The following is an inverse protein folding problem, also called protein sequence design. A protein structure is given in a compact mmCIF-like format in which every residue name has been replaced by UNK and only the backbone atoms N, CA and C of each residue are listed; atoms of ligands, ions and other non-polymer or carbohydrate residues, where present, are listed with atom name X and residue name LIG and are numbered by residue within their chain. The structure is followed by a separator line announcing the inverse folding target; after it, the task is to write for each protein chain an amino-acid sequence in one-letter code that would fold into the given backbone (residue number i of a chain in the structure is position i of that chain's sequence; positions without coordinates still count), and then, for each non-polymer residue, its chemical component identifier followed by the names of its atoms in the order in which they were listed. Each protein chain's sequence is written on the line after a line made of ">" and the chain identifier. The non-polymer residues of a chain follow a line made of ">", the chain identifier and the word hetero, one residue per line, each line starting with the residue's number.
data_IF_816059540952
#
_entry.id   IF_816059540952
#
_cell.length_a   1.000
_cell.length_b   1.000
_cell.length_c   1.000
_cell.angle_alpha   90.00
_cell.angle_beta   90.00
_cell.angle_gamma   90.00
#
_symmetry.space_group_name_H-M   'P 1'
#
loop_
_entity.id
_entity.type
_entity.pdbx_description
1 polymer ?
#
# COMPACT_ATOMS: atom_id res chain seq x y z
N UNK A 1 23.39 -9.59 14.62
CA UNK A 1 22.18 -9.61 14.99
C UNK A 1 21.24 -8.83 14.25
N UNK A 2 20.33 -9.11 13.55
CA UNK A 2 19.77 -8.22 12.58
C UNK A 2 18.41 -8.07 13.09
N UNK A 3 18.03 -6.61 13.32
CA UNK A 3 16.58 -6.08 14.02
C UNK A 3 16.14 -5.07 13.29
N UNK A 4 15.14 -4.98 13.20
CA UNK A 4 14.63 -4.09 12.46
C UNK A 4 13.08 -3.45 12.89
N UNK A 5 12.74 -2.12 13.23
CA UNK A 5 11.39 -1.75 13.64
C UNK A 5 10.57 -1.39 12.35
N UNK A 6 9.44 -1.63 12.03
CA UNK A 6 8.39 -1.22 11.67
C UNK A 6 6.93 -0.08 12.11
N UNK A 7 7.12 1.13 11.45
CA UNK A 7 6.42 1.78 12.16
C UNK A 7 5.14 2.14 11.03
N UNK A 8 3.92 1.55 11.86
CA UNK A 8 2.69 1.01 11.37
C UNK A 8 2.53 -0.53 10.96
N UNK A 9 3.15 -0.98 12.12
CA UNK A 9 4.03 -2.11 11.81
C UNK A 9 2.67 -2.80 12.13
N UNK A 10 1.26 -3.05 13.19
CA UNK A 10 0.32 -3.50 12.70
C UNK A 10 -0.52 -3.83 11.46
N UNK A 11 -0.07 -2.78 10.78
CA UNK A 11 -0.86 -2.28 9.18
C UNK A 11 -0.92 -3.53 8.51
N UNK A 12 -1.67 -3.14 7.20
CA UNK A 12 -1.57 -4.38 6.45
C UNK A 12 -0.03 -4.83 5.80
N UNK A 13 0.52 -3.53 5.45
CA UNK A 13 2.15 -3.92 4.84
C UNK A 13 2.85 -4.25 6.01
N UNK A 14 2.66 -3.87 6.75
CA UNK A 14 3.80 -3.50 8.08
C UNK A 14 3.67 -5.31 8.35
N UNK A 15 2.83 -5.99 9.03
CA UNK A 15 2.70 -7.61 9.10
C UNK A 15 2.90 -8.40 8.08
N UNK A 16 3.08 -8.05 6.66
CA UNK A 16 3.56 -9.06 6.00
C UNK A 16 4.95 -8.76 5.64
N UNK A 17 5.56 -7.26 5.67
CA UNK A 17 6.96 -6.98 5.63
C UNK A 17 7.38 -7.84 7.10
N UNK A 18 6.79 -7.42 7.85
CA UNK A 18 7.47 -8.16 8.97
C UNK A 18 7.43 -9.80 9.20
N UNK A 19 6.91 -10.57 8.48
CA UNK A 19 6.86 -12.03 7.76
C UNK A 19 8.14 -12.41 7.28
N UNK A 20 7.86 -11.42 6.22
CA UNK A 20 8.85 -11.74 4.89
C UNK A 20 10.35 -11.14 5.49
N UNK A 21 10.77 -10.33 6.22
CA UNK A 21 12.46 -10.23 7.28
C UNK A 21 12.50 -10.96 7.93
N UNK A 22 11.63 -11.61 8.85
CA UNK A 22 11.75 -12.90 9.02
C UNK A 22 12.44 -14.01 8.27
N UNK A 23 11.17 -14.63 7.53
CA UNK A 23 11.10 -16.06 6.42
C UNK A 23 12.22 -16.10 5.65
N UNK A 24 12.44 -14.76 5.35
CA UNK A 24 13.20 -14.61 3.75
C UNK A 24 14.94 -13.99 4.13
N UNK A 25 14.50 -13.03 4.89
CA UNK A 25 15.54 -12.11 5.04
C UNK A 25 16.48 -12.48 6.14
N UNK A 26 15.79 -13.27 7.25
CA UNK A 26 16.99 -13.73 8.20
C UNK A 26 16.76 -13.13 9.52
N UNK A 27 15.94 -11.83 9.70
CA UNK A 27 15.63 -10.83 10.33
C UNK A 27 15.55 -11.81 12.28
N UNK A 28 17.20 -11.52 13.35
CA UNK A 28 16.68 -11.94 14.18
C UNK A 28 15.61 -11.61 14.78
N UNK A 29 15.26 -10.56 14.90
CA UNK A 29 13.73 -9.60 15.75
C UNK A 29 13.51 -8.42 14.75
N UNK A 30 11.89 -8.36 14.87
CA UNK A 30 11.17 -7.29 14.45
C UNK A 30 10.79 -6.79 15.30
N UNK A 31 10.73 -5.45 15.47
CA UNK A 31 9.24 -4.78 16.15
C UNK A 31 8.45 -3.87 15.08
N UNK A 32 6.68 -4.55 15.59
CA UNK A 32 6.00 -3.56 15.47
C UNK A 32 5.38 -2.45 15.92
N UNK A 33 5.85 -1.37 15.59
CA UNK A 33 5.93 0.11 16.31
C UNK A 33 4.12 0.53 16.10
N UNK A 34 3.10 0.46 16.49
CA UNK A 34 2.09 1.09 16.77
C UNK A 34 0.96 1.22 17.38
N UNK A 35 0.22 2.19 16.89
CA UNK A 35 -1.15 2.42 18.17
C UNK A 35 -1.93 1.57 18.03
N UNK A 36 -2.45 1.11 17.22
CA UNK A 36 -3.09 -0.26 17.18
C UNK A 36 -2.44 -1.50 17.44
N UNK A 37 -3.34 -2.46 18.10
CA UNK A 37 -2.85 -3.92 18.39
C UNK A 37 -3.23 -4.77 17.81
N UNK A 38 -2.89 -6.04 17.03
CA UNK A 38 -3.04 -7.12 16.43
C UNK A 38 -3.85 -7.99 17.14
N UNK A 39 -4.48 -7.25 18.67
CA UNK A 39 -5.46 -7.86 19.39
C UNK A 39 -6.68 -7.45 19.10
N UNK A 40 -7.10 -6.27 18.16
CA UNK A 40 -8.57 -5.80 17.62
C UNK A 40 -8.70 -6.43 16.70
N UNK A 41 -10.38 -6.84 16.91
CA UNK A 41 -11.12 -7.74 16.43
C UNK A 41 -10.80 -7.35 14.70
N UNK A 42 -10.23 -5.86 13.96
CA UNK A 42 -10.02 -6.16 12.48
C UNK A 42 -9.14 -6.74 12.07
N UNK A 43 -8.24 -7.37 13.38
CA UNK A 43 -6.71 -7.71 12.45
C UNK A 43 -6.48 -9.21 12.73
N UNK A 44 -8.10 -9.93 13.13
CA UNK A 44 -7.80 -11.34 13.18
C UNK A 44 -6.89 -11.93 12.47
N UNK A 45 -7.08 -11.71 11.24
CA UNK A 45 -6.11 -12.31 9.65
C UNK A 45 -4.51 -12.32 9.89
N UNK A 46 -4.21 -11.36 10.08
CA UNK A 46 -2.36 -10.72 10.78
C UNK A 46 -2.13 -11.34 11.54
N UNK A 47 -3.28 -11.11 12.95
CA UNK A 47 -2.35 -11.73 14.58
C UNK A 47 -2.54 -13.28 14.44
N UNK A 48 -3.44 -14.02 13.59
CA UNK A 48 -2.96 -15.22 13.55
C UNK A 48 -1.50 -16.13 12.40
N UNK A 49 -1.47 -15.28 11.21
CA UNK A 49 -0.59 -15.15 10.51
C UNK A 49 1.12 -15.12 11.45
N UNK A 50 0.82 -13.97 12.33
CA UNK A 50 1.99 -13.64 13.23
C UNK A 50 2.20 -14.57 14.08
N UNK A 51 1.49 -15.34 14.55
CA UNK A 51 1.08 -15.97 16.30
C UNK A 51 2.46 -17.17 16.14
N UNK A 52 3.43 -17.65 15.09
CA UNK A 52 4.22 -18.80 15.16
C UNK A 52 5.37 -18.34 14.69
N UNK A 53 5.48 -16.75 14.76
CA UNK A 53 7.08 -15.81 14.90
C UNK A 53 7.19 -15.28 16.50
N UNK A 54 7.48 -15.46 17.41
CA UNK A 54 7.66 -15.17 18.79
C UNK A 54 9.19 -13.83 18.30
N UNK A 55 9.82 -14.06 17.20
CA UNK A 55 11.22 -12.72 17.45
C UNK A 55 10.20 -11.54 16.18
N UNK A 56 9.10 -11.66 16.11
CA UNK A 56 7.61 -10.27 15.98
C UNK A 56 7.09 -10.06 17.32
N UNK A 57 7.93 -8.96 17.74
CA UNK A 57 7.02 -8.10 19.14
C UNK A 57 6.11 -6.82 18.84
N UNK A 58 5.17 -6.89 19.53
CA UNK A 58 4.24 -5.46 19.38
C UNK A 58 5.10 -4.44 20.37
N UNK A 59 5.20 -2.90 19.82
CA UNK A 59 5.65 -2.18 20.88
C UNK A 59 4.03 -0.82 20.46
N UNK A 60 3.50 -1.01 21.36
CA UNK A 60 2.51 0.46 21.86
C UNK A 60 3.12 1.88 21.58
N UNK A 61 2.81 2.15 20.50
CA UNK A 61 2.81 3.72 20.45
C UNK A 61 2.49 4.64 19.05
N UNK A 62 2.64 5.79 19.10
CA UNK A 62 1.87 6.53 18.43
C UNK A 62 2.70 7.69 17.83
N UNK A 63 3.15 7.76 16.61
CA UNK A 63 4.28 8.25 15.35
C UNK A 63 3.82 9.62 15.46
N UNK A 64 2.64 10.49 15.83
CA UNK A 64 2.70 11.72 16.24
C UNK A 64 3.02 12.20 17.47
N UNK A 65 3.29 11.69 18.15
CA UNK A 65 3.83 11.76 19.23
C UNK A 65 5.64 11.75 19.21
N UNK A 66 6.81 12.37 19.92
CA UNK A 66 7.84 12.39 19.96
C UNK A 66 8.00 10.48 20.33
N UNK A 67 8.90 9.77 19.84
CA UNK A 67 9.24 8.13 20.11
C UNK A 67 10.47 8.43 21.25
N UNK A 68 10.64 7.87 22.42
CA UNK A 68 11.05 7.89 23.51
C UNK A 68 11.80 6.12 23.77
N UNK A 69 10.82 5.26 23.04
CA UNK A 69 10.94 4.01 23.48
C UNK A 69 12.11 3.74 22.53
N UNK A 70 13.21 2.65 23.31
CA UNK A 70 14.85 2.34 22.96
C UNK A 70 14.81 1.14 22.95
N UNK A 71 14.97 0.46 21.67
CA UNK A 71 15.15 -1.11 21.96
C UNK A 71 17.07 -1.35 22.58
N UNK A 72 16.77 -2.67 23.45
CA UNK A 72 18.37 -3.03 23.74
C UNK A 72 18.89 -3.10 22.48
N UNK A 73 18.48 -3.42 21.41
CA UNK A 73 19.27 -4.64 20.22
C UNK A 73 19.60 -3.12 18.88
N UNK A 74 20.83 -3.01 18.26
CA UNK A 74 21.11 -2.64 17.34
C UNK A 74 19.97 -2.85 16.33
N UNK A 75 19.56 -1.43 15.80
CA UNK A 75 18.73 -1.09 14.53
C UNK A 75 19.23 -1.56 13.58
N UNK A 76 19.06 -2.07 12.38
CA UNK A 76 19.62 -2.38 11.51
C UNK A 76 18.77 -1.79 10.31
N UNK A 77 17.53 -1.78 10.42
CA UNK A 77 16.70 -1.58 9.39
C UNK A 77 15.41 -0.91 9.83
N UNK A 78 14.74 -0.03 9.51
CA UNK A 78 13.68 1.12 9.73
C UNK A 78 12.62 0.60 8.77
N UNK A 79 11.49 0.36 8.67
CA UNK A 79 10.41 0.58 7.45
C UNK A 79 9.89 1.59 8.29
N UNK A 80 9.35 2.69 7.47
CA UNK A 80 8.05 3.39 7.89
C UNK A 80 6.67 3.61 6.92
N UNK A 81 5.89 2.90 7.52
CA UNK A 81 4.76 2.54 6.95
C UNK A 81 3.27 3.09 7.60
N UNK A 82 3.87 4.04 8.68
CA UNK A 82 2.86 4.45 9.30
C UNK A 82 1.95 5.75 8.47
N UNK A 83 1.00 5.61 8.38
CA UNK A 83 -0.06 7.13 7.80
C UNK A 83 -1.19 6.91 7.58
N UNK A 84 -1.95 7.73 7.77
CA UNK A 84 -3.26 8.20 7.18
C UNK A 84 -3.73 8.11 5.96
N UNK A 85 -4.66 7.05 5.46
CA UNK A 85 -4.10 6.48 3.79
C UNK A 85 -6.05 6.34 3.41
N UNK A 86 -7.14 6.50 3.88
CA UNK A 86 -8.11 6.33 3.57
C UNK A 86 -8.67 7.40 3.19
N UNK A 87 -8.97 7.84 1.90
CA UNK A 87 -9.53 8.50 1.22
C UNK A 87 -10.53 8.57 0.13
N UNK A 88 -11.76 8.99 0.47
CA UNK A 88 -12.29 9.96 1.62
C UNK A 88 -12.29 9.35 2.61
N UNK A 89 -12.16 9.54 3.80
CA UNK A 89 -12.24 8.96 4.89
C UNK A 89 -12.13 10.02 6.73
N UNK A 90 -11.41 11.18 6.05
CA UNK A 90 -10.45 11.68 7.03
C UNK A 90 -10.42 13.44 6.14
N UNK A 91 -10.94 13.98 7.34
CA UNK A 91 -10.32 15.50 7.06
C UNK A 91 -9.18 16.02 6.45
N UNK A 92 -8.87 17.11 5.54
CA UNK A 92 -7.48 17.62 5.19
C UNK A 92 -6.13 17.33 6.29
N UNK A 93 -6.87 17.87 7.17
CA UNK A 93 -5.62 18.33 8.23
C UNK A 93 -4.86 16.96 8.94
N UNK A 94 -6.13 16.16 8.95
CA UNK A 94 -5.21 14.71 9.93
C UNK A 94 -4.41 14.37 8.82
N UNK A 95 -4.35 14.14 7.46
CA UNK A 95 -2.69 13.27 6.83
C UNK A 95 -1.95 14.38 7.05
N UNK A 96 -1.79 15.15 6.71
CA UNK A 96 -0.82 16.18 7.37
C UNK A 96 -0.24 15.71 8.84
N UNK A 97 -1.34 16.09 10.00
CA UNK A 97 -0.46 15.59 11.31
C UNK A 97 -0.18 14.55 11.69
N UNK A 98 -0.73 13.70 10.84
CA UNK A 98 -0.29 12.12 10.96
C UNK A 98 1.30 11.59 10.17
N UNK A 99 0.52 11.61 8.52
CA UNK A 99 1.61 11.80 7.91
C UNK A 99 3.38 12.07 7.89
N UNK A 100 3.12 13.66 8.17
CA UNK A 100 4.35 14.76 8.49
C UNK A 100 4.93 14.61 10.17
N UNK A 101 4.16 14.75 10.55
CA UNK A 101 4.89 14.54 12.11
C UNK A 101 5.48 13.17 12.39
N UNK A 102 4.08 12.35 11.72
CA UNK A 102 4.95 10.84 12.30
C UNK A 102 6.49 10.69 11.47
N UNK A 103 6.61 11.07 10.00
CA UNK A 103 7.76 11.02 8.99
C UNK A 103 8.78 11.88 9.72
N UNK A 104 8.80 13.25 10.84
CA UNK A 104 9.70 13.71 11.22
C UNK A 104 10.12 13.34 12.74
N UNK A 105 9.55 12.29 13.16
CA UNK A 105 9.61 11.87 14.42
C UNK A 105 10.19 10.52 14.54
N UNK A 106 9.62 9.92 13.53
CA UNK A 106 10.78 8.31 12.71
C UNK A 106 12.17 8.47 12.19
N UNK A 107 11.84 10.09 11.62
CA UNK A 107 13.83 10.33 11.42
C UNK A 107 14.73 11.00 12.45
N UNK A 108 13.95 11.20 13.46
CA UNK A 108 14.70 12.06 15.19
C UNK A 108 14.60 10.58 15.58
N UNK A 109 14.07 9.66 15.50
CA UNK A 109 14.02 8.74 16.08
C UNK A 109 14.94 7.53 15.86
N UNK A 110 15.51 7.89 14.15
CA UNK A 110 16.49 6.84 13.64
C UNK A 110 17.94 7.69 14.23
N UNK A 111 17.71 8.77 14.09
CA UNK A 111 18.86 9.55 14.81
C UNK A 111 19.43 8.72 15.79
N UNK A 112 18.46 8.75 16.97
CA UNK A 112 18.79 8.27 18.27
C UNK A 112 19.27 7.10 18.48
N UNK A 113 18.71 6.33 17.53
CA UNK A 113 18.94 4.44 17.58
C UNK A 113 20.61 4.46 16.83
N UNK A 114 21.22 5.57 15.88
CA UNK A 114 22.11 5.33 15.32
C UNK A 114 21.49 4.36 14.02
N UNK A 115 20.02 4.63 13.50
CA UNK A 115 20.03 3.32 12.36
C UNK A 115 20.54 3.86 10.55
N UNK A 116 21.18 3.54 9.78
CA UNK A 116 21.52 3.92 9.21
C UNK A 116 20.58 3.68 7.51
N UNK A 117 19.73 2.91 7.77
CA UNK A 117 18.69 2.37 6.55
C UNK A 117 17.25 2.52 7.05
N UNK A 118 16.41 3.15 5.95
CA UNK A 118 14.84 3.44 5.98
C UNK A 118 14.54 3.20 4.59
N UNK A 119 13.01 2.57 4.53
CA UNK A 119 12.85 2.03 3.61
C UNK A 119 11.02 2.96 4.45
N UNK A 120 10.81 3.93 3.31
CA UNK A 120 9.24 4.77 3.26
C UNK A 120 8.35 4.18 2.55
N UNK A 121 7.48 3.87 2.79
CA UNK A 121 6.32 3.72 2.03
C UNK A 121 5.36 4.98 1.41
N UNK A 122 5.66 5.81 0.74
CA UNK A 122 4.96 5.86 -0.18
C UNK A 122 3.57 5.80 -0.89
N UNK A 123 2.93 6.56 -1.89
CA UNK A 123 1.99 6.23 -2.57
C UNK A 123 2.11 6.97 -4.07
N UNK A 124 1.43 5.78 -5.05
CA UNK A 124 1.60 6.59 -6.59
C UNK A 124 0.50 8.26 -6.23
N UNK A 125 -0.32 8.37 -5.54
CA UNK A 125 -1.00 9.44 -4.77
C UNK A 125 -0.16 11.08 -5.11
N UNK A 126 0.71 10.67 -4.89
CA UNK A 126 1.56 12.26 -5.46
C UNK A 126 1.61 12.54 -6.95
N UNK A 127 1.77 11.15 -7.73
CA UNK A 127 1.53 11.72 -9.68
C UNK A 127 0.20 12.62 -9.80
N UNK A 128 -1.07 12.44 -8.65
CA UNK A 128 -2.49 12.82 -9.03
C UNK A 128 -2.88 12.11 -10.12
N UNK A 129 -4.27 12.52 -10.45
CA UNK A 129 -4.79 11.66 -11.78
C UNK A 129 -4.43 11.99 -13.08
N UNK A 130 -4.06 10.78 -13.50
CA UNK A 130 -3.87 11.09 -15.35
C UNK A 130 -4.19 9.81 -16.34
N UNK A 131 -4.96 9.71 -17.30
CA UNK A 131 -4.97 8.49 -18.22
C UNK A 131 -3.45 8.49 -19.13
N UNK A 132 -2.11 9.39 -18.72
CA UNK A 132 -1.32 9.40 -19.20
C UNK A 132 -0.52 8.21 -18.57
N UNK A 133 0.53 7.59 -19.27
CA UNK A 133 1.86 6.91 -18.21
C UNK A 133 2.42 7.94 -17.61
N UNK A 134 2.20 7.11 -15.95
CA UNK A 134 3.89 8.29 -15.09
C UNK A 134 4.91 7.16 -14.71
N UNK A 135 6.04 7.19 -14.24
CA UNK A 135 6.89 6.66 -13.99
C UNK A 135 7.74 7.56 -12.89
N UNK A 136 8.99 6.96 -12.32
CA UNK A 136 9.50 7.47 -11.16
C UNK A 136 10.17 9.39 -12.01
N UNK A 137 10.53 9.15 -13.30
CA UNK A 137 10.79 10.73 -13.33
C UNK A 137 9.43 11.34 -13.74
N UNK A 138 8.08 11.01 -13.76
CA UNK A 138 7.37 12.15 -13.99
C UNK A 138 7.24 13.05 -13.12
N UNK A 139 6.25 14.28 -13.33
CA UNK A 139 6.51 15.21 -11.94
C UNK A 139 5.56 15.08 -11.29
N UNK A 140 5.32 14.85 -10.26
CA UNK A 140 4.41 15.22 -9.17
C UNK A 140 3.17 15.91 -8.78
N UNK A 141 2.30 16.06 -9.19
CA UNK A 141 1.27 16.92 -8.78
C UNK A 141 0.09 16.55 -8.37
N UNK A 142 0.11 16.11 -6.76
CA UNK A 142 -1.02 15.62 -5.66
C UNK A 142 -1.92 16.64 -5.86
N UNK A 143 -3.28 15.88 -5.95
CA UNK A 143 -4.46 16.78 -6.33
C UNK A 143 -5.37 16.53 -4.75
N UNK A 144 -5.02 15.91 -4.09
CA UNK A 144 -5.47 15.34 -2.58
C UNK A 144 -4.52 15.88 -1.35
N UNK A 145 -4.82 15.71 -0.35
CA UNK A 145 -4.26 16.30 1.15
C UNK A 145 -3.69 14.80 1.29
N UNK A 146 -3.85 13.56 0.99
CA UNK A 146 -3.47 12.39 0.69
C UNK A 146 -1.89 12.11 0.15
N UNK A 147 -2.20 12.58 -1.11
CA UNK A 147 -1.18 12.92 -1.98
C UNK A 147 -0.17 14.03 -1.77
N UNK A 148 -0.48 14.94 -1.46
CA UNK A 148 0.24 16.11 -0.83
C UNK A 148 1.03 15.65 0.41
N UNK A 149 0.77 15.22 1.45
CA UNK A 149 1.27 14.94 2.51
C UNK A 149 2.30 13.83 2.55
N UNK A 150 1.77 12.66 1.31
CA UNK A 150 2.90 11.73 1.24
C UNK A 150 4.28 12.30 0.16
N UNK A 151 3.77 13.17 -0.36
CA UNK A 151 4.99 13.67 -1.21
C UNK A 151 6.23 14.61 -0.51
N UNK A 152 5.33 15.20 0.71
CA UNK A 152 5.87 16.05 1.83
C UNK A 152 6.77 15.21 2.41
N UNK A 153 6.34 13.67 3.10
CA UNK A 153 6.53 13.01 4.06
C UNK A 153 8.29 12.39 2.98
N UNK A 154 8.24 12.01 1.93
CA UNK A 154 9.32 12.12 1.37
C UNK A 154 10.62 12.99 1.17
N UNK A 155 10.17 13.96 1.37
CA UNK A 155 11.02 14.99 1.36
C UNK A 155 11.74 15.24 2.75
N UNK A 156 11.15 14.97 3.96
CA UNK A 156 11.32 15.00 5.50
C UNK A 156 12.46 13.85 5.56
N UNK A 157 12.21 12.70 4.70
CA UNK A 157 13.15 11.29 4.63
C UNK A 157 14.66 11.61 4.06
N UNK A 158 14.59 12.05 2.59
CA UNK A 158 15.31 12.96 1.86
C UNK A 158 16.11 13.79 2.91
N UNK A 159 15.73 15.03 3.82
CA UNK A 159 16.14 15.52 4.54
C UNK A 159 17.32 14.84 5.79
N UNK A 160 16.79 13.83 5.87
CA UNK A 160 17.03 12.74 7.25
C UNK A 160 18.38 12.05 6.55
N UNK A 161 17.98 11.71 5.40
CA UNK A 161 19.44 10.82 4.33
C UNK A 161 20.44 12.11 3.97
N UNK A 162 20.25 13.16 3.80
CA UNK A 162 21.35 14.20 3.17
C UNK A 162 21.56 14.52 4.71
N UNK A 163 21.58 14.32 5.81
CA UNK A 163 22.30 14.83 6.95
C UNK A 163 23.33 13.72 7.00
N UNK A 164 23.59 12.59 6.80
CA UNK A 164 24.81 12.17 6.81
C UNK A 164 24.67 11.01 5.38
N UNK A 165 24.89 11.82 3.81
CA UNK A 165 24.50 10.82 2.96
C UNK A 165 25.39 9.87 2.65
N UNK A 166 26.69 9.75 2.78
CA UNK A 166 27.43 8.94 2.72
C UNK A 166 27.15 7.58 3.33
N UNK A 167 26.39 7.50 4.66
CA UNK A 167 26.18 6.57 5.25
C UNK A 167 24.94 5.91 5.37
N UNK A 168 24.00 6.96 4.98
CA UNK A 168 22.73 6.69 5.29
C UNK A 168 22.29 5.84 3.80
N UNK A 169 21.23 5.01 4.00
CA UNK A 169 20.46 4.58 2.51
C UNK A 169 18.98 4.70 2.61
N UNK A 170 18.45 5.26 1.84
CA UNK A 170 16.68 5.41 2.01
C UNK A 170 16.11 4.91 0.59
N UNK A 171 15.70 4.26 0.37
CA UNK A 171 14.38 3.37 -0.33
C UNK A 171 13.13 4.44 -0.13
N UNK A 172 12.23 4.80 -0.98
CA UNK A 172 11.11 5.75 -1.24
C UNK A 172 10.15 4.33 -2.12
N UNK A 173 9.49 3.77 -1.51
CA UNK A 173 8.44 3.15 -2.22
C UNK A 173 7.13 3.54 -2.49
N UNK A 174 6.73 4.21 -3.95
CA UNK A 174 5.39 4.67 -4.38
C UNK A 174 4.57 3.41 -5.22
N UNK A 175 3.66 2.26 -3.41
CA UNK A 175 2.82 1.00 -3.97
C UNK A 175 1.98 1.82 -5.23
N UNK A 176 1.20 1.24 -5.93
CA UNK A 176 -0.04 1.34 -6.18
C UNK A 176 -1.16 0.46 -5.11
N UNK A 177 -1.77 0.20 -6.02
CA UNK A 177 -3.29 -0.35 -4.96
C UNK A 177 -2.72 -1.46 -4.29
N UNK A 178 -2.22 -1.53 -3.28
CA UNK A 178 -1.85 -3.11 -2.36
C UNK A 178 -3.09 -3.72 -2.49
N UNK A 179 -2.47 -5.20 -2.47
CA UNK A 179 -3.95 -6.25 -2.40
C UNK A 179 -3.16 -7.36 -1.61
N UNK A 180 -4.45 -8.22 -0.97
CA UNK A 180 -4.06 -9.96 -0.81
C UNK A 180 -4.60 -9.94 0.38
N UNK A 181 -4.42 -11.24 1.46
CA UNK A 181 -5.09 -12.13 2.47
C UNK A 181 -5.26 -10.48 3.37
N UNK A 182 -6.28 -10.32 3.87
CA UNK A 182 -6.85 -9.61 5.02
C UNK A 182 -6.55 -8.10 4.89
N UNK A 183 -7.02 -7.63 3.42
CA UNK A 183 -6.92 -6.30 2.80
C UNK A 183 -7.79 -5.57 3.13
N UNK A 184 -9.81 -6.11 3.06
CA UNK A 184 -11.17 -6.11 3.00
C UNK A 184 -10.78 -4.51 2.69
N UNK A 185 -10.46 -3.98 1.33
CA UNK A 185 -10.11 -3.30 0.46
C UNK A 185 -10.48 -3.17 -1.00
N UNK A 186 -10.21 -2.91 -2.19
CA UNK A 186 -10.94 -2.73 -3.31
C UNK A 186 -11.06 -4.21 -3.94
N UNK A 187 -9.63 -4.31 -4.04
CA UNK A 187 -9.71 -6.15 -4.38
C UNK A 187 -10.53 -7.21 -4.30
N UNK A 188 -10.71 -7.09 -2.03
CA UNK A 188 -11.72 -8.08 -1.92
C UNK A 188 -13.21 -7.76 -2.33
N UNK A 189 -13.63 -6.24 -2.47
CA UNK A 189 -14.79 -5.98 -2.74
C UNK A 189 -15.27 -6.41 -4.05
N UNK A 190 -14.15 -6.41 -4.99
CA UNK A 190 -14.10 -6.82 -6.17
C UNK A 190 -14.59 -8.51 -6.41
N UNK A 191 -13.42 -8.93 -5.48
CA UNK A 191 -13.74 -10.54 -5.48
C UNK A 191 -15.30 -10.94 -5.09
N UNK A 192 -15.79 -10.51 -3.94
CA UNK A 192 -16.76 -10.22 -3.54
C UNK A 192 -18.06 -10.32 -4.46
N UNK A 193 -17.92 -9.32 -5.51
CA UNK A 193 -18.55 -8.80 -6.70
C UNK A 193 -18.93 -9.68 -7.52
N UNK A 194 -17.88 -10.17 -7.78
CA UNK A 194 -17.71 -11.25 -8.90
C UNK A 194 -17.94 -12.28 -8.69
N UNK A 195 -17.94 -13.24 -7.35
CA UNK A 195 -18.34 -14.19 -6.71
C UNK A 195 -19.82 -14.34 -6.69
N UNK A 196 -20.73 -13.13 -6.22
CA UNK A 196 -21.69 -13.25 -5.64
C UNK A 196 -22.61 -12.48 -7.21
N UNK A 197 -22.04 -12.74 -8.86
CA UNK A 197 -23.09 -12.11 -9.80
C UNK A 197 -23.35 -10.72 -9.72
N UNK A 198 -23.02 -9.84 -9.28
CA UNK A 198 -23.82 -8.56 -9.02
C UNK A 198 -22.45 -7.69 -9.38
N UNK A 199 -21.30 -7.76 -9.89
CA UNK A 199 -20.13 -7.20 -10.45
C UNK A 199 -20.89 -7.22 -11.60
N UNK A 200 -20.61 -5.10 -11.80
CA UNK A 200 -21.12 -4.94 -13.35
C UNK A 200 -19.70 -3.85 -14.01
N UNK A 201 -19.13 -4.11 -15.41
CA UNK A 201 -18.56 -3.14 -16.17
C UNK A 201 -19.28 -1.69 -16.19
N UNK A 202 -18.03 -0.51 -15.19
CA UNK A 202 -18.90 1.25 -15.61
C UNK A 202 -17.89 1.54 -16.53
N UNK A 203 -17.97 2.30 -17.79
CA UNK A 203 -16.90 2.87 -18.36
C UNK A 203 -15.99 1.61 -19.28
N UNK A 204 -15.12 1.94 -19.78
CA UNK A 204 -14.01 1.62 -20.19
C UNK A 204 -13.34 0.13 -19.27
N UNK A 205 -14.00 -1.03 -19.49
CA UNK A 205 -13.16 -2.32 -19.24
C UNK A 205 -11.80 -2.46 -19.16
N UNK A 206 -11.35 -1.91 -19.94
CA UNK A 206 -9.93 -1.66 -20.37
C UNK A 206 -9.27 -0.66 -19.58
N UNK A 207 -9.72 0.02 -18.80
CA UNK A 207 -9.16 0.94 -17.90
C UNK A 207 -8.23 0.10 -16.75
N UNK A 208 -6.82 0.52 -17.11
CA UNK A 208 -6.01 -0.17 -16.41
C UNK A 208 -5.66 0.40 -14.61
N UNK A 209 -5.71 -0.57 -14.07
CA UNK A 209 -5.04 0.15 -12.35
C UNK A 209 -3.89 -0.62 -11.62
N UNK A 210 -3.17 0.40 -11.20
CA UNK A 210 -1.95 0.09 -10.63
C UNK A 210 -2.41 -0.53 -9.75
N UNK A 211 -1.98 -2.35 -9.60
CA UNK A 211 -2.19 -2.56 -8.55
C UNK A 211 -1.11 -3.64 -8.20
N UNK A 212 -0.75 -3.66 -6.91
CA UNK A 212 0.36 -4.83 -6.63
C UNK A 212 0.19 -5.44 -5.25
N UNK A 213 0.79 -6.99 -5.40
CA UNK A 213 0.19 -7.95 -4.54
C UNK A 213 1.33 -7.63 -3.06
N UNK A 214 0.92 -8.02 -1.77
CA UNK A 214 1.32 -7.43 -0.78
C UNK A 214 2.63 -8.14 -0.90
N UNK A 215 2.51 -9.57 -0.83
CA UNK A 215 4.23 -10.45 -0.84
C UNK A 215 5.15 -9.97 -1.72
N UNK A 216 4.62 -9.32 -2.99
CA UNK A 216 5.64 -9.00 -4.02
C UNK A 216 6.08 -7.78 -3.55
N UNK A 217 5.33 -6.78 -3.24
CA UNK A 217 5.56 -5.17 -2.46
C UNK A 217 6.93 -5.68 -1.22
N UNK A 218 6.88 -6.47 -0.45
CA UNK A 218 7.60 -6.90 0.25
C UNK A 218 9.03 -7.75 -0.19
N UNK A 219 8.88 -8.38 -1.25
CA UNK A 219 9.43 -8.96 -1.93
C UNK A 219 10.80 -7.51 -2.66
N UNK A 220 10.13 -7.20 -3.49
CA UNK A 220 10.74 -5.70 -4.03
C UNK A 220 11.63 -4.53 -3.42
N UNK A 221 10.44 -4.30 -2.06
CA UNK A 221 11.60 -2.94 -1.03
C UNK A 221 12.69 -3.83 -0.70
N UNK A 222 13.05 -4.86 -0.58
CA UNK A 222 14.01 -5.93 0.40
C UNK A 222 14.79 -5.95 -1.14
N UNK A 223 14.12 -6.77 -2.31
CA UNK A 223 15.14 -6.45 -3.24
C UNK A 223 16.31 -4.78 -4.03
N UNK A 224 15.41 -3.85 -3.28
CA UNK A 224 15.94 -2.92 -3.80
C UNK A 224 16.81 -2.42 -3.02
N UNK A 225 16.36 -2.26 -1.36
CA UNK A 225 17.43 -1.87 -0.45
C UNK A 225 18.96 -2.88 -0.87
N UNK A 226 18.53 -4.10 -1.30
CA UNK A 226 19.92 -4.87 -1.22
C UNK A 226 20.45 -4.98 -2.70
N UNK A 227 19.82 -4.14 -3.41
CA UNK A 227 20.92 -4.40 -5.10
C UNK A 227 21.93 -3.10 -4.83
N UNK A 228 22.98 -2.80 -5.75
CA UNK A 228 24.56 -2.24 -5.47
C UNK A 228 23.73 -1.10 -5.80
N UNK A 229 23.06 -0.67 -7.00
CA UNK A 229 22.44 0.80 -7.45
C UNK A 229 21.78 1.22 -6.13
N UNK A 230 21.08 0.92 -5.51
CA UNK A 230 20.47 1.32 -4.18
C UNK A 230 21.48 1.91 -3.27
N UNK A 231 22.20 1.13 -3.25
CA UNK A 231 23.58 1.52 -2.52
C UNK A 231 24.40 2.46 -2.85
N UNK A 232 24.60 2.92 -3.80
CA UNK A 232 25.51 3.22 -4.38
C UNK A 232 24.91 4.57 -5.01
N UNK A 233 23.87 4.86 -4.91
CA UNK A 233 22.69 5.76 -5.08
C UNK A 233 22.73 6.64 -3.65
N UNK A 234 22.59 5.89 -2.31
CA UNK A 234 22.16 5.80 -1.33
C UNK A 234 20.37 6.56 -1.08
N UNK A 235 19.88 6.99 -2.15
CA UNK A 235 18.55 7.71 -2.59
C UNK A 235 18.14 6.83 -3.51
N UNK A 236 16.65 6.26 -3.77
CA UNK A 236 16.14 5.09 -4.61
C UNK A 236 15.01 5.72 -4.44
N UNK A 237 13.94 6.07 -5.30
CA UNK A 237 12.27 6.24 -5.12
C UNK A 237 12.19 5.32 -6.57
N UNK A 238 11.20 4.66 -6.40
CA UNK A 238 10.61 3.71 -7.52
C UNK A 238 9.16 3.33 -7.31
N UNK A 239 8.38 2.94 -8.51
CA UNK A 239 7.15 2.99 -8.43
C UNK A 239 6.89 1.23 -7.90
N UNK A 240 5.97 0.74 -7.47
CA UNK A 240 5.89 -0.60 -7.15
C UNK A 240 4.15 -1.14 -7.42
N UNK A 241 3.89 -1.16 -8.79
CA UNK A 241 2.73 -1.65 -9.63
C UNK A 241 3.31 -3.50 -10.39
N UNK A 242 2.15 -4.12 -11.11
CA UNK A 242 2.54 -5.29 -11.81
C UNK A 242 2.85 -4.41 -13.01
N UNK A 243 3.56 -4.94 -14.19
CA UNK A 243 4.10 -4.83 -15.37
C UNK A 243 3.33 -5.64 -16.33
N UNK A 244 2.85 -5.71 -17.33
CA UNK A 244 1.59 -4.47 -17.24
C UNK A 244 0.59 -4.16 -15.80
N UNK A 245 0.92 -3.01 -15.51
CA UNK A 245 -0.74 -2.84 -14.89
C UNK A 245 -2.00 -3.64 -15.47
N UNK A 246 -2.74 -4.53 -14.56
CA UNK A 246 -3.90 -4.90 -14.91
C UNK A 246 -5.06 -4.09 -15.26
N UNK A 247 -6.37 -4.30 -15.91
CA UNK A 247 -7.49 -3.58 -16.32
C UNK A 247 -8.07 -4.40 -15.65
N UNK A 248 -9.03 -3.77 -15.44
CA UNK A 248 -10.70 -4.04 -14.49
C UNK A 248 -11.23 -5.49 -15.23
N UNK A 249 -11.27 -5.42 -16.52
CA UNK A 249 -11.30 -6.86 -17.03
C UNK A 249 -10.47 -8.05 -16.55
N UNK A 250 -9.38 -8.01 -17.08
CA UNK A 250 -8.13 -8.77 -16.53
C UNK A 250 -8.72 -9.33 -15.09
N UNK A 251 -8.86 -8.47 -13.94
CA UNK A 251 -8.93 -8.48 -12.32
C UNK A 251 -10.29 -9.36 -12.65
N UNK A 252 -11.44 -9.35 -13.44
CA UNK A 252 -12.33 -9.87 -13.41
C UNK A 252 -12.34 -11.14 -14.07
N UNK A 253 -11.46 -11.60 -15.16
CA UNK A 253 -11.46 -12.62 -15.64
C UNK A 253 -10.46 -13.66 -15.03
N UNK A 254 -9.17 -12.93 -14.07
CA UNK A 254 -8.43 -13.69 -13.40
C UNK A 254 -9.13 -14.53 -12.29
N UNK A 255 -9.89 -13.33 -11.46
CA UNK A 255 -10.96 -13.85 -10.30
C UNK A 255 -11.85 -14.96 -10.85
N UNK A 256 -12.78 -15.04 -11.71
CA UNK A 256 -12.84 -15.82 -12.03
C UNK A 256 -13.09 -17.47 -12.57
N UNK A 257 -11.34 -17.32 -12.92
CA UNK A 257 -10.58 -18.19 -12.87
C UNK A 257 -10.27 -19.02 -11.82
N UNK A 258 -9.59 -18.68 -11.02
CA UNK A 258 -9.09 -18.59 -9.76
C UNK A 258 -10.75 -19.20 -8.98
N UNK A 259 -11.39 -18.55 -8.94
CA UNK A 259 -12.76 -19.65 -8.13
C UNK A 259 -13.42 -20.25 -9.47
N UNK A 260 -13.45 -20.47 -10.15
CA UNK A 260 -13.79 -21.76 -10.99
C UNK A 260 -15.33 -21.03 -11.65
N UNK A 261 -15.42 -19.75 -11.93
CA UNK A 261 -16.88 -19.43 -12.26
C UNK A 261 -16.50 -19.10 -14.01
N UNK A 262 -17.73 -19.35 -14.64
CA UNK A 262 -17.63 -18.42 -16.12
C UNK A 262 -18.53 -17.50 -15.97
N UNK A 263 -17.43 -15.76 -15.56
CA UNK A 263 -18.43 -14.93 -15.45
C UNK A 263 -19.10 -14.24 -16.38
N UNK A 264 -20.52 -13.82 -16.50
CA UNK A 264 -21.21 -12.92 -17.13
C UNK A 264 -21.33 -11.94 -16.66
N UNK A 265 -20.56 -10.93 -17.27
CA UNK A 265 -20.63 -9.43 -16.86
C UNK A 265 -21.19 -8.63 -17.51
N UNK A 266 -22.55 -8.03 -16.80
CA UNK A 266 -22.84 -6.65 -18.31
C UNK A 266 -22.76 -5.21 -17.84
N UNK A 267 -22.61 -4.40 -18.88
CA UNK A 267 -21.75 -3.10 -19.44
C UNK A 267 -22.95 -2.27 -19.22
N UNK A 268 -22.55 -1.27 -18.21
CA UNK A 268 -23.70 -0.57 -17.80
C UNK A 268 -23.16 1.00 -18.09
N UNK A 269 -23.90 1.52 -19.00
CA UNK A 269 -23.18 2.53 -19.23
C UNK A 269 -23.05 4.02 -17.99
N UNK A 270 -21.98 4.78 -18.29
CA UNK A 270 -21.72 6.17 -16.86
C UNK A 270 -22.96 6.41 -17.21
N UNK A 271 -23.34 7.59 -17.78
CA UNK A 271 -24.23 8.25 -18.03
C UNK A 271 -25.57 7.93 -16.82
N UNK A 272 -26.20 6.30 -17.14
CA UNK A 272 -26.93 5.96 -16.09
C UNK A 272 -26.77 6.14 -14.69
N UNK A 273 -25.21 5.24 -14.46
CA UNK A 273 -24.93 5.57 -13.37
C UNK A 273 -24.93 6.74 -12.77
N UNK A 274 -24.24 7.71 -13.23
CA UNK A 274 -24.31 9.32 -12.88
C UNK A 274 -25.71 9.80 -12.69
N UNK A 275 -26.65 9.49 -13.54
CA UNK A 275 -27.79 10.08 -13.40
C UNK A 275 -28.91 9.11 -11.74
N UNK A 276 -28.74 8.01 -12.14
CA UNK A 276 -29.25 7.08 -10.57
C UNK A 276 -28.08 7.54 -9.43
N UNK A 277 -27.01 8.08 -9.39
CA UNK A 277 -26.57 8.47 -8.45
C UNK A 277 -26.96 9.42 -7.96
N UNK A 278 -26.88 10.53 -9.08
CA UNK A 278 -28.00 12.19 -8.48
C UNK A 278 -28.77 12.15 -7.61
N UNK A 279 -29.81 10.82 -8.42
CA UNK A 279 -31.35 10.92 -7.63
C UNK A 279 -31.02 9.91 -6.30
N UNK A 280 -30.14 9.39 -6.60
CA UNK A 280 -29.81 8.49 -4.90
C UNK A 280 -29.56 9.70 -3.56
N UNK A 281 -28.36 10.37 -4.45
CA UNK A 281 -27.87 11.48 -3.80
C UNK A 281 -28.70 12.52 -2.91
N UNK A 282 -29.60 12.75 -4.02
CA UNK A 282 -31.12 13.85 -3.86
C UNK A 282 -31.81 13.11 -2.59
N UNK A 283 -32.17 11.87 -2.66
CA UNK A 283 -32.81 11.86 -1.11
C UNK A 283 -31.78 11.28 0.01
N UNK A 284 -30.63 10.83 -0.44
CA UNK A 284 -29.75 9.97 0.78
C UNK A 284 -29.36 11.30 1.57
N UNK A 285 -28.86 12.38 1.14
CA UNK A 285 -28.17 13.41 1.51
C UNK A 285 -29.42 14.29 2.63
N UNK A 286 -30.51 14.31 2.20
CA UNK A 286 -31.58 15.37 3.51
C UNK A 286 -31.85 14.20 4.67
N UNK A 287 -31.53 12.55 4.39
CA UNK A 287 -31.33 11.86 5.54
C UNK A 287 -29.85 11.42 6.74
N UNK A 288 -29.33 12.45 5.97
CA UNK A 288 -27.56 12.00 6.17
C UNK A 288 -27.39 10.24 6.10
N UNK A 289 -27.56 9.92 5.05
CA UNK A 289 -27.09 8.31 4.46
C UNK A 289 -26.19 8.30 3.72
N UNK A 290 -25.03 7.66 4.11
CA UNK A 290 -24.18 7.47 3.32
C UNK A 290 -24.12 6.33 2.52
N UNK A 291 -24.11 6.45 1.10
CA UNK A 291 -23.86 5.20 0.59
C UNK A 291 -22.90 5.36 -0.71
N UNK A 292 -22.67 4.19 -1.14
CA UNK A 292 -21.42 3.71 -2.35
C UNK A 292 -21.83 4.35 -3.77
N UNK A 293 -22.70 4.75 -3.69
CA UNK A 293 -23.22 5.15 -5.07
C UNK A 293 -22.90 6.64 -5.74
N UNK A 294 -21.88 7.35 -4.71
CA UNK A 294 -21.87 9.10 -5.13
C UNK A 294 -20.78 9.34 -6.32
N UNK A 295 -21.67 10.46 -7.19
CA UNK A 295 -21.18 10.82 -8.61
C UNK A 295 -19.77 10.65 -8.24
N UNK A 296 -19.05 11.15 -7.35
CA UNK A 296 -17.26 11.66 -6.79
C UNK A 296 -16.89 9.97 -6.91
N UNK A 297 -17.35 8.70 -6.34
CA UNK A 297 -16.58 7.51 -6.65
C UNK A 297 -17.21 7.24 -8.07
N UNK A 298 -17.73 7.02 -8.67
CA UNK A 298 -18.44 6.69 -9.89
C UNK A 298 -17.35 7.60 -10.81
N UNK A 299 -17.16 8.86 -11.07
CA UNK A 299 -16.17 9.17 -11.78
C UNK A 299 -14.37 8.75 -11.34
N UNK A 300 -13.86 8.33 -10.10
CA UNK A 300 -13.02 7.63 -9.77
C UNK A 300 -12.93 6.77 -10.33
N UNK A 301 -13.79 5.27 -10.21
CA UNK A 301 -14.22 4.08 -11.16
C UNK A 301 -13.37 4.22 -12.65
N UNK A 302 -13.76 5.18 -13.54
CA UNK A 302 -13.70 5.20 -14.77
C UNK A 302 -12.00 6.11 -14.87
N UNK A 303 -11.38 6.38 -14.02
CA UNK A 303 -10.03 6.94 -14.41
C UNK A 303 -8.68 6.08 -14.35
N UNK A 304 -8.37 5.45 -15.20
CA UNK A 304 -6.83 5.05 -15.66
C UNK A 304 -6.01 5.53 -14.24
N UNK A 305 -5.10 4.29 -13.57
CA UNK A 305 -3.88 4.78 -13.16
C UNK A 305 -2.54 3.94 -13.88
N UNK A 306 -2.56 4.49 -14.84
CA UNK A 306 -1.44 3.98 -15.74
C UNK A 306 -0.06 4.48 -15.10
N UNK A 307 0.29 3.58 -14.15
CA UNK A 307 1.63 3.81 -13.23
C UNK A 307 2.48 2.48 -13.68
N UNK A 308 3.71 3.45 -14.55
CA UNK A 308 5.05 2.02 -14.31
C UNK A 308 6.27 2.35 -13.38
N UNK A 309 6.22 1.00 -13.73
CA UNK A 309 7.47 0.63 -12.54
C UNK A 309 8.99 0.55 -12.97
N UNK A 310 9.52 1.93 -13.89
CA UNK A 310 10.73 2.05 -14.89
C UNK A 310 11.74 1.62 -14.46
N UNK A 311 11.77 2.20 -12.80
CA UNK A 311 13.12 1.96 -12.28
C UNK A 311 13.24 -0.09 -11.92
N UNK A 312 12.49 -0.44 -11.67
CA UNK A 312 12.41 -2.62 -11.67
C UNK A 312 12.44 -2.72 -12.83
N UNK A 313 12.14 -2.36 -14.12
CA UNK A 313 12.37 -3.29 -15.24
C UNK A 313 13.61 -2.68 -15.80
N UNK A 314 14.21 -1.73 -15.32
CA UNK A 314 15.52 -1.18 -15.97
C UNK A 314 16.65 -1.52 -15.48
N UNK A 315 16.54 -2.35 -14.08
CA UNK A 315 17.24 -3.08 -12.93
C UNK A 315 17.11 -4.76 -12.77
N UNK A 316 16.39 -5.12 -14.19
CA UNK A 316 16.52 -6.06 -13.78
C UNK A 316 15.26 -7.12 -12.93
N UNK A 317 14.45 -6.48 -12.35
CA UNK A 317 13.78 -7.19 -11.39
C UNK A 317 12.46 -7.86 -11.80
N UNK A 318 12.63 -9.29 -11.26
CA UNK A 318 11.69 -10.50 -11.85
C UNK A 318 10.43 -10.57 -11.11
N UNK A 319 9.19 -10.53 -11.19
CA UNK A 319 7.90 -10.62 -10.78
C UNK A 319 7.53 -11.81 -10.07
N UNK A 320 7.34 -12.46 -9.02
CA UNK A 320 7.44 -13.91 -8.47
C UNK A 320 6.14 -13.95 -8.47
N UNK A 321 5.17 -12.76 -8.57
CA UNK A 321 3.61 -12.85 -8.21
C UNK A 321 2.87 -11.74 -9.58
N UNK A 322 2.78 -12.66 -10.58
CA UNK A 322 1.63 -12.08 -11.24
C UNK A 322 0.51 -11.86 -11.14
N UNK A 323 -0.80 -11.17 -11.68
CA UNK A 323 -2.03 -11.26 -11.05
C UNK A 323 -2.76 -13.02 -10.69
N UNK A 324 -2.41 -13.73 -11.49
CA UNK A 324 -3.63 -14.77 -11.18
C UNK A 324 -2.66 -15.74 -10.35
N UNK A 325 -1.39 -15.75 -10.26
CA UNK A 325 -0.46 -15.99 -9.04
C UNK A 325 -0.96 -15.61 -7.94
N UNK A 326 -1.18 -14.15 -7.65
CA UNK A 326 -1.34 -13.44 -6.75
C UNK A 326 -2.51 -13.74 -5.89
N UNK A 327 -3.43 -13.52 -7.10
CA UNK A 327 -5.03 -13.94 -6.30
C UNK A 327 -4.93 -15.13 -6.13
N UNK A 328 -4.58 -16.74 -6.78
CA UNK A 328 -4.21 -17.84 -6.19
C UNK A 328 -3.28 -17.81 -5.02
N UNK A 329 -2.35 -17.56 -4.47
CA UNK A 329 -1.85 -17.34 -3.49
C UNK A 329 -2.22 -16.57 -2.45
N UNK A 330 -3.20 -15.88 -2.82
CA UNK A 330 -4.39 -15.15 -1.72
C UNK A 330 -5.14 -16.35 -1.43
N UNK A 331 -6.11 -17.23 -2.27
CA UNK A 331 -6.77 -18.34 -2.33
C UNK A 331 -6.19 -19.03 -0.97
N UNK A 332 -5.04 -19.58 -1.29
CA UNK A 332 -4.21 -20.58 -0.76
C UNK A 332 -4.58 -19.96 0.90
N UNK A 333 -3.91 -18.65 1.36
CA UNK A 333 -3.54 -18.24 2.52
C UNK A 333 -4.81 -18.21 3.11
N UNK A 334 -5.97 -17.73 2.64
CA UNK A 334 -7.12 -17.26 3.36
C UNK A 334 -8.64 -17.46 2.34
N UNK A 335 -8.59 -19.02 2.41
CA UNK A 335 -9.96 -19.45 1.56
C UNK A 335 -11.17 -18.96 1.88
N UNK A 336 -11.75 -18.46 3.22
CA UNK A 336 -12.76 -18.24 3.85
C UNK A 336 -13.18 -16.38 3.08
N UNK A 337 -11.96 -15.96 2.56
CA UNK A 337 -12.38 -14.55 1.55
C UNK A 337 -13.28 -14.48 0.28
N UNK A 338 -13.01 -16.07 0.16
CA UNK A 338 -13.07 -16.90 -1.59
C UNK A 338 -14.19 -17.56 -1.39
N UNK A 339 -14.60 -17.98 -0.24
CA UNK A 339 -16.11 -19.00 0.35
C UNK A 339 -17.75 -17.90 0.17
#
# INVERSE_FOLDING_TARGET
>A
MNCAVIFGGTGFIGTFFARHLVEEKGFDKVYLYDHESLSSKHFSFRKDMLASYPNIQEIHGDVRQPIDWIPAEKITLIANFAAVHREPGHEGHEYYQTNLLGAENVCDWADKVNCQKIIFSSSIAPYGPSEDERNESSLPVPTTAYGGSKLAAEKIHQIWQAKDFDKRQLVIVRPGVVFGPGEGGNVSRLIKAVRNRYFFYTGNQKTRKAGVYVKELCHAMCWVLESEKSKTDKVTLFNMTMNPGPSIEEYVEAISKVIGIKAWVPKVPVNLLLVASYIIDLFARPLGIDHPFSPVRIKKLTRSNNILPTYLCDNGYKYRYMLEEALLDWKNDCPEEWS
#
